data_IF_239471558145
#
_entry.id   IF_239471558145
#
_cell.length_a   1.000
_cell.length_b   1.000
_cell.length_c   1.000
_cell.angle_alpha   90.00
_cell.angle_beta   90.00
_cell.angle_gamma   90.00
#
_symmetry.space_group_name_H-M   'P 1'
#
loop_
_entity.id
_entity.type
_entity.pdbx_description
1 polymer ?
#
# COMPACT_ATOMS: atom_id res chain seq x y z
N UNK A 1 5.71 15.59 -2.74
CA UNK A 1 4.77 15.67 -4.13
C UNK A 1 5.66 16.90 -5.08
N UNK A 2 5.16 17.20 -6.60
CA UNK A 2 5.52 18.23 -7.17
C UNK A 2 5.12 19.65 -6.93
N UNK A 3 5.65 20.45 -6.66
CA UNK A 3 5.36 22.30 -6.33
C UNK A 3 4.77 22.27 -7.75
N UNK A 4 4.49 22.20 -8.61
CA UNK A 4 4.38 22.88 -10.85
C UNK A 4 3.17 22.16 -10.83
N UNK A 5 2.99 21.19 -10.72
CA UNK A 5 2.26 19.66 -11.13
C UNK A 5 0.95 19.33 -10.37
N UNK A 6 1.36 19.25 -9.16
CA UNK A 6 0.56 18.58 -7.88
C UNK A 6 1.03 17.13 -7.93
N UNK A 7 1.51 16.79 -8.64
CA UNK A 7 2.21 15.08 -9.16
C UNK A 7 2.08 14.23 -7.07
N UNK A 8 2.01 13.49 -7.01
CA UNK A 8 1.95 12.68 -5.68
C UNK A 8 3.37 11.57 -6.44
N UNK A 9 4.51 11.23 -5.40
CA UNK A 9 5.79 10.71 -5.96
C UNK A 9 5.96 10.17 -4.44
N UNK A 10 6.97 9.08 -4.23
CA UNK A 10 7.22 8.20 -2.95
C UNK A 10 8.34 8.32 -3.46
N UNK A 11 9.41 8.39 -2.89
CA UNK A 11 11.23 8.48 -3.11
C UNK A 11 11.85 7.37 -2.33
N UNK A 12 10.91 6.91 -1.73
CA UNK A 12 11.47 5.98 -0.05
C UNK A 12 11.54 4.31 -1.45
N UNK A 13 12.65 3.86 -1.16
CA UNK A 13 12.64 2.24 -0.63
C UNK A 13 12.51 1.82 0.15
N UNK A 14 11.40 1.04 0.14
CA UNK A 14 10.98 -0.08 1.41
C UNK A 14 12.17 -1.28 0.85
N UNK A 15 12.94 -2.01 1.64
CA UNK A 15 13.18 -3.79 1.72
C UNK A 15 13.48 -3.92 3.21
N UNK A 16 12.36 -4.52 3.76
CA UNK A 16 12.14 -4.59 5.05
C UNK A 16 12.06 -6.44 5.22
N UNK A 17 13.05 -7.03 5.30
CA UNK A 17 12.90 -8.60 6.04
C UNK A 17 11.64 -9.10 6.71
N UNK A 18 10.77 -10.22 6.33
CA UNK A 18 9.75 -10.36 7.31
C UNK A 18 10.95 -10.83 8.85
N UNK A 19 10.06 -10.34 9.73
CA UNK A 19 9.93 -10.78 11.19
C UNK A 19 9.23 -12.52 11.25
N UNK A 20 10.50 -12.84 12.30
CA UNK A 20 9.63 -14.06 12.68
C UNK A 20 9.36 -15.50 11.49
N UNK A 21 10.40 -14.95 10.90
CA UNK A 21 9.96 -16.08 9.15
C UNK A 21 8.80 -15.75 8.24
N UNK A 22 8.29 -14.46 8.57
CA UNK A 22 7.67 -13.67 7.93
C UNK A 22 7.98 -13.62 6.30
N UNK A 23 6.78 -12.42 5.17
CA UNK A 23 7.65 -12.62 4.16
C UNK A 23 8.22 -11.38 4.06
N UNK A 24 9.61 -11.48 3.33
CA UNK A 24 9.91 -9.80 2.98
C UNK A 24 9.03 -9.11 2.20
N UNK A 25 8.79 -7.88 2.73
CA UNK A 25 8.30 -6.68 2.32
C UNK A 25 9.08 -5.97 1.30
N UNK A 26 8.90 -5.83 0.23
CA UNK A 26 9.96 -4.97 -0.78
C UNK A 26 8.58 -4.02 -1.55
N UNK A 27 9.15 -2.52 -1.67
CA UNK A 27 8.15 -1.69 -2.42
C UNK A 27 9.31 -0.67 -2.78
N UNK A 28 9.18 -0.73 -4.22
CA UNK A 28 9.88 0.13 -4.95
C UNK A 28 9.70 1.64 -5.02
N UNK A 29 10.80 2.38 -4.98
CA UNK A 29 9.72 4.19 -4.87
C UNK A 29 9.11 4.53 -6.13
N UNK A 30 8.88 5.49 -6.14
CA UNK A 30 7.63 5.90 -7.04
C UNK A 30 8.15 7.35 -7.53
N UNK A 31 9.22 7.41 -8.31
CA UNK A 31 10.23 8.05 -8.53
C UNK A 31 9.54 9.38 -9.66
N UNK A 32 9.74 10.72 -9.30
CA UNK A 32 9.30 11.92 -10.17
C UNK A 32 9.53 11.47 -11.83
N UNK A 33 9.28 12.06 -12.73
CA UNK A 33 9.79 12.28 -13.99
C UNK A 33 10.81 13.51 -14.09
N UNK A 34 11.90 13.31 -14.86
CA UNK A 34 12.92 14.65 -14.70
C UNK A 34 12.49 16.14 -14.43
N UNK A 35 11.48 16.25 -14.99
CA UNK A 35 10.99 17.64 -15.02
C UNK A 35 10.58 18.29 -13.81
N UNK A 36 10.63 17.25 -12.64
CA UNK A 36 9.51 17.29 -11.31
C UNK A 36 10.78 16.63 -10.13
N UNK A 37 11.85 16.49 -10.60
CA UNK A 37 12.51 16.26 -9.46
C UNK A 37 13.37 17.55 -8.52
N UNK A 38 13.57 18.35 -9.34
CA UNK A 38 14.08 19.96 -8.39
C UNK A 38 12.93 20.66 -8.09
N UNK A 39 11.48 20.00 -8.21
CA UNK A 39 10.45 20.88 -7.67
C UNK A 39 9.53 19.92 -6.59
N UNK A 40 10.82 18.72 -6.23
CA UNK A 40 9.41 18.01 -5.32
C UNK A 40 9.91 18.79 -3.92
N UNK A 41 8.19 18.70 -3.02
CA UNK A 41 8.45 18.98 -1.97
C UNK A 41 8.05 18.11 -1.04
N UNK A 42 7.92 17.70 0.35
CA UNK A 42 7.08 17.34 1.60
C UNK A 42 5.67 17.81 1.64
N UNK A 43 4.82 17.05 1.74
CA UNK A 43 3.26 17.90 2.21
C UNK A 43 3.69 18.77 3.74
N UNK A 44 2.74 19.51 4.31
CA UNK A 44 2.88 19.81 5.56
C UNK A 44 2.48 18.85 6.53
N UNK A 45 1.90 17.92 6.44
CA UNK A 45 1.15 16.87 6.96
C UNK A 45 2.14 15.89 6.69
N UNK A 46 3.55 15.63 6.27
CA UNK A 46 4.64 14.41 6.01
C UNK A 46 4.80 14.64 7.32
N UNK A 47 4.82 15.02 8.52
CA UNK A 47 5.43 14.85 9.75
C UNK A 47 5.13 13.68 11.08
N UNK A 48 6.86 13.15 11.60
CA UNK A 48 6.31 12.05 12.19
C UNK A 48 5.40 12.23 13.16
N UNK A 49 4.82 13.53 13.89
CA UNK A 49 3.93 13.42 14.66
C UNK A 49 2.67 13.74 14.14
N UNK A 50 2.14 13.95 13.02
CA UNK A 50 0.98 14.31 12.74
C UNK A 50 0.82 12.73 11.81
N UNK A 51 1.58 12.17 11.29
CA UNK A 51 1.41 10.21 10.98
C UNK A 51 1.36 9.80 12.27
N UNK A 52 2.00 9.80 13.40
CA UNK A 52 1.62 9.29 14.11
C UNK A 52 -0.06 9.14 14.74
N UNK A 53 -0.32 10.89 14.96
CA UNK A 53 -1.53 10.73 15.40
C UNK A 53 -2.52 10.52 14.58
N UNK A 54 -2.71 10.24 12.82
CA UNK A 54 -3.19 9.71 12.15
C UNK A 54 -3.21 7.99 12.33
N UNK A 55 -2.12 7.43 12.53
CA UNK A 55 -2.65 5.95 12.99
C UNK A 55 -3.12 5.27 14.15
N UNK A 56 -2.86 6.20 15.57
CA UNK A 56 -3.97 6.16 16.43
C UNK A 56 -5.21 6.65 16.37
N UNK A 57 -5.80 7.39 15.23
CA UNK A 57 -6.90 7.77 14.98
C UNK A 57 -7.67 6.56 14.36
N UNK A 58 -6.86 6.19 13.33
CA UNK A 58 -7.21 4.98 12.52
C UNK A 58 -7.76 4.11 13.17
N UNK A 59 -6.55 3.69 14.10
CA UNK A 59 -6.77 2.40 15.34
C UNK A 59 -8.36 2.36 16.00
N UNK A 60 -8.23 3.66 16.42
CA UNK A 60 -9.31 4.07 17.40
C UNK A 60 -10.44 3.97 17.01
N UNK A 61 -10.55 4.35 15.39
CA UNK A 61 -11.86 4.34 14.57
C UNK A 61 -12.49 3.20 14.14
N UNK A 62 -10.87 2.02 13.44
CA UNK A 62 -11.42 1.11 12.61
C UNK A 62 -11.41 -0.30 13.91
N UNK A 63 -10.78 -0.37 14.73
CA UNK A 63 -10.64 -1.63 15.35
C UNK A 63 -11.80 -2.04 15.95
N UNK A 64 -13.08 -1.12 16.32
CA UNK A 64 -14.68 -1.53 16.76
C UNK A 64 -15.27 -2.01 15.60
N UNK A 65 -14.69 -1.41 14.02
CA UNK A 65 -15.40 -2.03 13.40
C UNK A 65 -14.89 -3.45 12.83
N UNK A 66 -13.88 -3.60 12.72
CA UNK A 66 -12.83 -4.65 12.66
C UNK A 66 -13.76 -5.92 13.52
N UNK A 67 -13.35 -5.51 14.55
CA UNK A 67 -14.29 -6.42 16.00
C UNK A 67 -15.98 -6.74 15.17
N UNK A 68 -16.48 -6.07 15.03
CA UNK A 68 -18.01 -6.40 14.21
C UNK A 68 -18.04 -7.22 13.29
N UNK A 69 -16.87 -7.00 12.16
CA UNK A 69 -16.97 -8.25 11.35
C UNK A 69 -16.28 -9.58 11.87
N UNK A 70 -15.37 -9.32 12.24
CA UNK A 70 -14.43 -10.41 13.07
C UNK A 70 -15.29 -11.31 13.90
N UNK A 71 -16.18 -10.69 14.47
CA UNK A 71 -17.34 -11.38 15.72
C UNK A 71 -17.99 -12.09 14.44
N UNK A 72 -18.30 -11.64 13.52
CA UNK A 72 -19.20 -12.36 12.49
C UNK A 72 -18.62 -13.49 11.38
N UNK A 73 -17.64 -13.35 11.29
CA UNK A 73 -16.70 -14.43 10.72
C UNK A 73 -17.00 -13.95 8.79
N UNK A 74 -16.70 -12.16 9.05
CA UNK A 74 -16.84 -11.72 8.01
C UNK A 74 -15.41 -10.69 7.39
N UNK A 75 -14.87 -10.90 8.61
CA UNK A 75 -13.56 -10.41 8.28
C UNK A 75 -12.10 -11.13 7.41
N UNK A 76 -11.57 -11.24 6.67
CA UNK A 76 -10.41 -11.40 5.81
C UNK A 76 -9.44 -11.25 5.80
N UNK A 77 -8.41 -11.90 6.37
CA UNK A 77 -7.16 -11.23 7.05
C UNK A 77 -6.15 -11.66 5.72
N UNK A 78 -5.02 -10.82 4.85
CA UNK A 78 -3.87 -11.49 3.62
C UNK A 78 -3.21 -10.86 3.82
N UNK A 79 -1.67 -11.73 3.94
CA UNK A 79 -0.60 -10.80 3.87
C UNK A 79 -0.57 -9.96 2.46
N UNK A 80 0.44 -8.83 2.84
CA UNK A 80 0.59 -7.78 1.70
C UNK A 80 2.43 -7.73 1.81
N UNK A 81 2.64 -8.69 0.28
CA UNK A 81 4.27 -8.61 0.46
C UNK A 81 4.76 -6.98 -0.19
N UNK A 82 4.21 -6.65 -0.98
CA UNK A 82 4.75 -5.47 -1.62
C UNK A 82 4.08 -4.35 -2.40
N UNK A 83 4.16 -4.30 -2.97
CA UNK A 83 3.38 -2.70 -4.18
C UNK A 83 1.82 -3.56 -4.78
N UNK A 84 1.58 -2.62 -5.55
CA UNK A 84 0.39 -3.15 -6.16
C UNK A 84 0.91 -4.42 -6.82
N UNK A 85 1.72 -4.73 -7.85
CA UNK A 85 1.87 -5.78 -8.39
C UNK A 85 2.23 -6.97 -7.98
N UNK A 86 2.99 -6.96 -6.89
CA UNK A 86 2.90 -8.04 -5.86
C UNK A 86 2.21 -8.55 -5.15
N UNK A 87 1.22 -7.42 -4.35
CA UNK A 87 0.08 -7.21 -3.75
C UNK A 87 -1.55 -7.80 -4.47
N UNK A 88 -1.57 -7.12 -5.21
CA UNK A 88 -2.99 -7.42 -6.26
C UNK A 88 -3.25 -8.77 -6.61
N UNK A 89 -2.50 -9.92 -7.22
CA UNK A 89 -2.46 -11.34 -7.48
C UNK A 89 -3.16 -12.07 -5.62
N UNK A 90 -2.22 -12.32 -4.73
CA UNK A 90 -2.64 -11.94 -3.64
C UNK A 90 -4.47 -11.77 -3.02
N UNK A 91 -4.39 -10.41 -3.26
CA UNK A 91 -6.01 -9.77 -3.00
C UNK A 91 -6.99 -10.73 -3.97
N UNK A 92 -6.50 -10.87 -5.35
CA UNK A 92 -7.55 -11.61 -6.01
C UNK A 92 -7.94 -13.31 -5.86
N UNK A 93 -6.19 -13.84 -5.24
CA UNK A 93 -6.68 -15.38 -4.58
C UNK A 93 -7.33 -15.40 -3.22
N UNK A 94 -7.03 -14.25 -2.49
CA UNK A 94 -7.63 -14.54 -0.85
C UNK A 94 -8.98 -14.33 -1.52
N UNK A 95 -9.71 -13.27 -2.51
CA UNK A 95 -11.31 -13.26 -2.49
C UNK A 95 -11.87 -14.52 -3.63
N UNK A 96 -10.97 -15.29 -3.79
CA UNK A 96 -11.52 -16.42 -5.02
C UNK A 96 -11.74 -15.29 -6.21
N UNK A 97 -11.24 -14.68 -7.08
CA UNK A 97 -11.40 -14.02 -8.16
C UNK A 97 -10.94 -14.21 -9.12
N UNK A 98 -11.04 -14.36 -10.17
CA UNK A 98 -9.97 -14.49 -11.81
C UNK A 98 -9.55 -13.49 -12.01
N UNK A 99 -8.34 -13.23 -12.38
CA UNK A 99 -7.66 -11.91 -12.95
C UNK A 99 -8.21 -11.41 -14.47
N UNK A 100 -9.30 -10.47 -14.90
CA UNK A 100 -9.23 -10.38 -16.13
C UNK A 100 -8.20 -9.94 -17.06
N UNK A 101 -7.23 -9.81 -16.76
CA UNK A 101 -6.44 -9.16 -17.71
C UNK A 101 -5.09 -10.10 -17.86
N UNK A 102 -4.91 -11.41 -17.26
CA UNK A 102 -4.67 -12.64 -17.29
C UNK A 102 -5.02 -13.42 -18.51
N UNK A 103 -6.20 -13.15 -19.52
CA UNK A 103 -7.03 -13.53 -20.15
C UNK A 103 -6.82 -12.98 -21.41
N UNK A 104 -5.89 -11.89 -21.12
CA UNK A 104 -5.56 -11.18 -22.48
C UNK A 104 -4.28 -11.92 -23.03
N UNK A 105 -3.49 -12.27 -22.11
CA UNK A 105 -1.97 -12.88 -22.79
C UNK A 105 -1.66 -14.33 -23.16
N UNK A 106 -3.08 -15.13 -23.23
CA UNK A 106 -3.01 -16.36 -23.47
C UNK A 106 -3.51 -16.61 -24.98
N UNK A 107 -3.36 -15.96 -25.93
CA UNK A 107 -3.81 -15.81 -27.45
C UNK A 107 -2.32 -15.02 -28.16
N UNK A 108 -1.45 -16.54 -28.29
CA UNK A 108 -0.37 -16.24 -29.31
C UNK A 108 -0.15 -17.73 -29.70
#
# INVERSE_FOLDING_TARGET
MCSQCGGNFNVASIDIEGEDGGPRMYMPPLLPPPQCESKLIARADDTEEVVKERLRVYHDLTEPVEEFYRARGKLLEFNLPGGIPESWPKLLQALNIEDPDNKRSAAA
#
